data_IF_603948219551
#
_entry.id   IF_603948219551
#
_cell.length_a   1.000
_cell.length_b   1.000
_cell.length_c   1.000
_cell.angle_alpha   90.00
_cell.angle_beta   90.00
_cell.angle_gamma   90.00
#
_symmetry.space_group_name_H-M   'P 1'
#
loop_
_entity.id
_entity.type
_entity.pdbx_description
1 polymer ?
#
# COMPACT_ATOMS: atom_id res chain seq x y z
N UNK A 1 -3.49 48.78 -43.39
CA UNK A 1 -3.63 48.25 -41.87
C UNK A 1 -4.98 48.52 -41.67
N UNK A 2 -6.40 47.98 -42.17
CA UNK A 2 -7.32 48.61 -41.21
C UNK A 2 -7.71 48.01 -39.82
N UNK A 3 -8.01 48.62 -39.00
CA UNK A 3 -7.81 48.77 -37.42
C UNK A 3 -8.91 47.58 -37.05
N UNK A 4 -9.44 46.34 -36.87
CA UNK A 4 -10.30 45.10 -37.09
C UNK A 4 -10.60 44.85 -35.61
N UNK A 5 -10.80 46.10 -34.36
CA UNK A 5 -10.87 46.20 -33.78
C UNK A 5 -12.59 46.16 -33.59
N UNK A 6 -13.10 45.27 -33.37
CA UNK A 6 -14.92 45.50 -32.81
C UNK A 6 -15.17 46.37 -32.27
N UNK A 7 -16.04 47.30 -32.21
CA UNK A 7 -16.70 47.98 -31.53
C UNK A 7 -17.50 47.48 -31.09
N UNK A 8 -17.37 47.94 -29.23
CA UNK A 8 -18.13 47.18 -28.11
C UNK A 8 -19.13 46.36 -28.56
N UNK A 9 -18.77 45.14 -28.34
CA UNK A 9 -20.01 44.56 -28.47
C UNK A 9 -20.58 44.40 -27.10
N UNK A 10 -22.08 44.44 -26.46
CA UNK A 10 -22.55 44.25 -25.19
C UNK A 10 -22.91 43.04 -25.17
N UNK A 11 -22.01 42.34 -24.52
CA UNK A 11 -22.22 40.59 -24.62
C UNK A 11 -23.03 40.88 -23.24
N UNK A 12 -24.35 40.26 -23.32
CA UNK A 12 -25.69 40.50 -22.75
C UNK A 12 -25.03 39.73 -20.86
N UNK A 13 -25.20 39.78 -20.18
CA UNK A 13 -24.52 39.08 -18.66
C UNK A 13 -24.85 37.39 -19.32
N UNK A 14 -25.69 37.05 -19.69
CA UNK A 14 -25.92 35.79 -19.76
C UNK A 14 -24.32 34.98 -20.60
N UNK A 15 -24.30 36.09 -21.62
CA UNK A 15 -23.18 35.81 -22.61
C UNK A 15 -21.68 35.36 -21.99
N UNK A 16 -21.57 36.61 -21.19
CA UNK A 16 -20.41 37.01 -20.39
C UNK A 16 -20.38 35.07 -19.30
N UNK A 17 -21.15 35.35 -18.61
CA UNK A 17 -21.36 34.53 -17.86
C UNK A 17 -20.69 32.77 -18.18
N UNK A 18 -21.71 32.38 -19.41
CA UNK A 18 -21.88 31.24 -20.71
C UNK A 18 -20.26 31.02 -20.90
N UNK A 19 -19.64 32.13 -22.02
CA UNK A 19 -18.14 32.27 -22.02
C UNK A 19 -17.19 31.92 -20.83
N UNK A 20 -16.93 32.66 -19.66
CA UNK A 20 -16.27 32.34 -18.63
C UNK A 20 -16.85 30.92 -18.05
N UNK A 21 -17.92 30.58 -17.99
CA UNK A 21 -18.28 29.05 -17.43
C UNK A 21 -17.47 27.77 -18.70
N UNK A 22 -17.51 28.35 -19.79
CA UNK A 22 -16.92 27.40 -21.21
C UNK A 22 -15.60 27.55 -20.89
N UNK A 23 -14.70 28.91 -20.81
CA UNK A 23 -13.32 28.68 -20.30
C UNK A 23 -12.51 28.00 -18.89
N UNK A 24 -13.99 28.12 -18.44
CA UNK A 24 -13.47 27.48 -16.72
C UNK A 24 -13.45 26.27 -17.00
N UNK A 25 -14.31 25.67 -17.64
CA UNK A 25 -14.75 24.21 -18.00
C UNK A 25 -13.34 23.70 -19.16
N UNK A 26 -13.00 24.45 -20.42
CA UNK A 26 -11.82 23.87 -20.76
C UNK A 26 -10.38 23.78 -20.44
N UNK A 27 -10.15 24.67 -19.63
CA UNK A 27 -9.35 24.71 -18.22
C UNK A 27 -9.41 23.42 -17.84
N UNK A 28 -10.42 23.51 -17.10
CA UNK A 28 -10.31 21.96 -16.11
C UNK A 28 -10.03 20.59 -17.08
N UNK A 29 -9.87 20.55 -18.13
CA UNK A 29 -10.17 19.42 -18.93
C UNK A 29 -8.69 19.19 -19.44
N UNK A 30 -8.23 20.30 -20.28
CA UNK A 30 -6.59 20.61 -20.16
C UNK A 30 -5.95 19.92 -19.16
N UNK A 31 -6.37 20.74 -17.82
CA UNK A 31 -5.21 20.39 -16.31
C UNK A 31 -5.72 18.61 -16.21
N UNK A 32 -6.61 18.35 -16.93
CA UNK A 32 -6.99 17.01 -16.61
C UNK A 32 -6.74 16.09 -17.66
N UNK A 33 -6.21 16.07 -18.60
CA UNK A 33 -5.41 15.46 -19.50
C UNK A 33 -3.70 15.75 -19.36
N UNK A 34 -3.16 16.83 -18.62
CA UNK A 34 -1.85 17.09 -18.17
C UNK A 34 -1.77 16.29 -17.40
N UNK A 35 -2.86 15.99 -16.40
CA UNK A 35 -2.76 15.20 -15.15
C UNK A 35 -2.57 13.91 -15.43
N UNK A 36 -3.91 13.19 -16.37
CA UNK A 36 -3.66 11.75 -17.12
C UNK A 36 -2.21 11.47 -17.65
N UNK A 37 -1.61 12.10 -18.67
CA UNK A 37 -0.45 12.70 -18.98
C UNK A 37 0.89 11.99 -18.05
N UNK A 38 1.12 12.84 -17.04
CA UNK A 38 1.72 12.65 -15.69
C UNK A 38 1.76 11.09 -15.19
N UNK A 39 0.39 10.57 -14.76
CA UNK A 39 0.26 9.35 -14.26
C UNK A 39 0.43 8.33 -14.77
N UNK A 40 -0.37 7.95 -15.64
CA UNK A 40 -1.36 7.26 -16.38
C UNK A 40 -0.12 5.91 -16.78
N UNK A 41 1.45 6.15 -16.24
CA UNK A 41 2.09 5.02 -16.26
C UNK A 41 2.66 4.78 -14.85
N UNK A 42 2.31 5.19 -14.01
CA UNK A 42 2.79 5.05 -12.97
C UNK A 42 2.03 4.86 -11.64
N UNK A 43 0.77 4.06 -11.93
CA UNK A 43 -0.41 2.86 -11.53
C UNK A 43 0.31 1.88 -11.27
N UNK A 44 0.69 1.65 -9.91
CA UNK A 44 0.77 0.32 -9.40
C UNK A 44 2.40 0.82 -8.85
N UNK A 45 3.01 1.90 -8.96
CA UNK A 45 4.39 2.15 -8.04
C UNK A 45 4.00 3.12 -7.00
N UNK A 46 5.78 3.11 -6.39
CA UNK A 46 5.70 4.33 -5.17
C UNK A 46 6.18 5.13 -5.74
N UNK A 47 5.94 6.16 -5.38
CA UNK A 47 6.29 7.61 -5.72
C UNK A 47 6.69 8.49 -4.71
N UNK A 48 7.30 9.15 -4.85
CA UNK A 48 7.86 10.61 -3.81
C UNK A 48 6.70 11.49 -3.44
N UNK A 49 6.32 11.88 -2.37
CA UNK A 49 5.52 12.96 -2.20
C UNK A 49 6.10 13.83 -0.90
N UNK A 50 6.39 14.93 -1.55
CA UNK A 50 6.25 15.85 -0.37
C UNK A 50 5.14 16.74 0.68
N UNK A 51 4.76 16.32 1.92
CA UNK A 51 4.66 16.99 2.65
C UNK A 51 3.59 18.49 2.54
N UNK A 52 2.76 19.15 2.54
CA UNK A 52 2.54 20.44 2.52
C UNK A 52 2.26 20.88 3.52
N UNK A 53 1.08 20.11 3.87
CA UNK A 53 0.23 20.60 4.88
C UNK A 53 -0.68 19.49 6.15
N UNK A 54 -0.34 19.52 7.25
CA UNK A 54 -1.47 18.71 7.59
C UNK A 54 -3.03 19.23 8.28
N UNK A 55 -3.97 18.98 7.69
CA UNK A 55 -5.38 19.19 8.13
C UNK A 55 -6.25 18.24 8.97
N UNK A 56 -6.54 18.52 10.33
CA UNK A 56 -7.01 17.24 10.82
C UNK A 56 -6.25 16.21 11.49
N UNK A 57 -6.95 15.15 10.80
CA UNK A 57 -6.51 14.06 10.58
C UNK A 57 -5.97 13.39 8.88
N UNK A 58 -6.24 14.61 7.77
CA UNK A 58 -5.93 14.43 6.91
C UNK A 58 -4.30 15.05 6.48
N UNK A 59 -3.47 14.39 5.31
CA UNK A 59 -2.30 14.72 5.44
C UNK A 59 -2.49 15.46 3.42
N UNK A 60 -2.21 16.32 3.18
CA UNK A 60 -2.10 16.77 1.88
C UNK A 60 -0.43 16.77 1.34
N UNK A 61 0.06 16.32 0.48
CA UNK A 61 0.86 15.85 -0.09
C UNK A 61 1.06 16.74 -1.65
N UNK A 62 2.39 17.30 -1.95
CA UNK A 62 3.08 17.38 -3.24
C UNK A 62 3.39 16.20 -4.28
N UNK A 63 2.88 16.04 -4.76
CA UNK A 63 3.40 14.62 -5.69
C UNK A 63 3.85 15.26 -7.18
N UNK A 64 5.17 15.68 -7.51
CA UNK A 64 5.51 16.16 -8.74
C UNK A 64 5.02 17.52 -9.00
N UNK A 65 4.43 18.76 -8.04
CA UNK A 65 3.45 19.50 -8.51
C UNK A 65 2.17 19.13 -8.50
N UNK A 66 1.65 18.56 -8.22
CA UNK A 66 0.30 18.30 -7.81
C UNK A 66 0.09 17.81 -6.74
N UNK A 67 -1.22 18.05 -5.81
CA UNK A 67 -1.75 18.34 -4.43
C UNK A 67 -2.48 17.07 -4.51
N UNK A 68 -2.34 16.02 -3.79
CA UNK A 68 -3.20 15.44 -3.28
C UNK A 68 -3.47 14.62 -1.89
N UNK A 69 -4.71 14.62 -1.33
CA UNK A 69 -4.71 14.10 0.12
C UNK A 69 -4.79 12.68 0.43
N UNK A 70 -3.60 12.46 1.33
CA UNK A 70 -3.92 11.37 1.76
C UNK A 70 -4.74 10.97 3.51
N UNK A 71 -5.96 10.26 3.07
CA UNK A 71 -7.46 10.57 4.36
C UNK A 71 -6.70 9.34 5.39
N UNK A 72 -6.88 9.61 6.74
CA UNK A 72 -6.85 8.86 7.60
C UNK A 72 -6.77 7.15 7.37
N UNK A 73 -7.31 6.72 6.71
CA UNK A 73 -7.87 5.31 6.43
C UNK A 73 -6.43 4.55 5.86
N UNK A 74 -5.97 5.72 4.86
CA UNK A 74 -5.01 5.08 4.07
C UNK A 74 -3.28 5.41 4.70
N UNK A 75 -3.31 6.53 6.10
CA UNK A 75 -2.26 6.35 6.08
C UNK A 75 -1.56 4.91 7.29
N UNK A 76 -0.42 5.49 7.55
CA UNK A 76 0.30 4.66 8.29
C UNK A 76 -0.25 4.84 10.07
N UNK A 77 -0.94 4.24 10.85
CA UNK A 77 -1.65 4.59 12.14
C UNK A 77 -0.71 5.05 12.78
N UNK A 78 -1.13 5.81 13.98
CA UNK A 78 -0.05 6.92 14.68
C UNK A 78 1.22 7.30 13.96
N UNK A 79 1.60 7.21 12.85
CA UNK A 79 2.43 8.00 12.21
C UNK A 79 2.49 9.68 12.66
N UNK A 80 3.23 10.62 13.00
CA UNK A 80 3.20 11.78 12.64
C UNK A 80 3.63 12.00 11.98
N UNK A 81 3.13 13.05 10.74
CA UNK A 81 3.33 13.84 9.71
C UNK A 81 3.89 15.38 9.80
N UNK A 82 5.06 15.63 9.18
CA UNK A 82 5.57 17.29 9.90
C UNK A 82 5.75 17.94 7.96
N UNK A 83 5.42 18.95 8.33
CA UNK A 83 5.30 19.65 6.68
C UNK A 83 6.92 19.76 6.17
N UNK A 84 6.78 19.17 4.75
CA UNK A 84 8.41 19.25 4.54
C UNK A 84 8.87 18.15 4.67
N UNK A 85 8.24 17.12 4.96
CA UNK A 85 8.97 15.47 5.05
C UNK A 85 8.57 14.91 3.98
N UNK A 86 9.84 14.44 3.29
CA UNK A 86 9.37 13.16 1.82
C UNK A 86 9.19 12.20 2.39
N UNK A 87 7.94 11.74 2.23
CA UNK A 87 7.34 10.41 2.23
C UNK A 87 7.33 9.29 0.68
N UNK A 88 7.23 8.45 0.71
CA UNK A 88 6.77 6.89 -0.14
C UNK A 88 5.36 7.04 0.36
N UNK A 89 4.61 6.86 -1.31
CA UNK A 89 3.03 6.54 -1.39
C UNK A 89 2.90 5.62 -2.25
N UNK A 90 2.01 4.42 -2.25
CA UNK A 90 1.77 3.86 -3.34
C UNK A 90 0.55 4.39 -4.04
N UNK A 91 0.46 4.66 -5.31
CA UNK A 91 0.07 4.64 -6.09
C UNK A 91 -0.91 3.87 -6.72
N UNK A 92 -2.81 3.68 -6.08
CA UNK A 92 -3.40 2.77 -6.65
C UNK A 92 -3.54 2.78 -7.66
N UNK A 93 -4.65 3.68 -8.08
CA UNK A 93 -5.21 4.30 -9.42
C UNK A 93 -5.51 5.48 -9.64
N UNK A 94 -5.98 5.66 -10.65
CA UNK A 94 -6.08 7.45 -11.19
C UNK A 94 -8.11 7.25 -11.40
N UNK A 95 -8.75 8.26 -10.36
CA UNK A 95 -9.97 8.10 -10.51
C UNK A 95 -10.10 9.56 -11.07
N UNK A 96 -11.38 9.41 -12.39
CA UNK A 96 -11.59 10.23 -13.46
C UNK A 96 -12.73 10.69 -12.97
N UNK A 97 -13.11 11.61 -11.91
CA UNK A 97 -14.90 12.51 -11.54
C UNK A 97 -14.84 13.55 -12.19
N UNK A 98 -15.80 13.90 -11.92
CA UNK A 98 -17.19 15.22 -12.52
C UNK A 98 -16.58 16.16 -11.02
N UNK A 99 -14.79 16.84 -11.16
CA UNK A 99 -14.90 17.53 -10.15
C UNK A 99 -13.66 17.61 -9.48
N UNK A 100 -12.72 16.84 -9.99
CA UNK A 100 -10.86 16.77 -9.72
C UNK A 100 -10.56 15.36 -10.24
N UNK A 101 -9.41 14.92 -10.46
CA UNK A 101 -8.11 14.45 -10.47
C UNK A 101 -8.08 14.25 -9.08
N UNK A 102 -8.89 12.41 -8.57
CA UNK A 102 -7.95 11.95 -7.68
C UNK A 102 -7.13 11.11 -7.80
N UNK A 103 -5.97 10.91 -7.36
CA UNK A 103 -4.95 10.09 -6.98
C UNK A 103 -5.78 9.33 -5.84
N UNK A 104 -5.75 7.73 -6.25
CA UNK A 104 -5.77 7.02 -4.93
C UNK A 104 -4.58 6.69 -4.39
N UNK A 105 -4.15 7.33 -3.49
CA UNK A 105 -2.63 6.86 -3.07
C UNK A 105 -2.79 6.21 -1.29
N UNK A 106 -2.11 5.19 -0.45
CA UNK A 106 -1.93 4.98 0.02
C UNK A 106 -0.52 4.37 0.68
N UNK A 107 -0.18 4.26 1.98
CA UNK A 107 1.02 3.81 3.08
C UNK A 107 0.40 2.54 3.86
N UNK A 108 -1.11 2.28 4.05
CA UNK A 108 -1.67 1.44 4.62
C UNK A 108 -2.14 -0.17 4.06
N UNK A 109 -2.16 -0.20 2.89
CA UNK A 109 -2.72 -1.34 2.26
C UNK A 109 -1.06 -2.04 1.92
N UNK A 110 -1.77 -4.03 1.51
CA UNK A 110 -0.96 -4.37 1.57
C UNK A 110 0.50 -3.92 -0.07
N UNK A 111 -0.11 -3.80 -1.02
CA UNK A 111 0.54 -3.60 -2.23
C UNK A 111 1.41 -2.31 -1.89
N UNK A 112 1.37 -1.69 -1.01
CA UNK A 112 2.48 -0.52 -0.53
C UNK A 112 3.58 -0.95 -0.23
N UNK A 113 3.26 -2.52 0.52
CA UNK A 113 4.55 -3.51 0.86
C UNK A 113 5.45 -4.04 0.07
N UNK A 114 4.85 -4.41 -0.99
CA UNK A 114 5.15 -5.19 -2.20
C UNK A 114 6.03 -4.47 -2.93
N UNK A 115 5.13 -3.30 -3.18
CA UNK A 115 6.30 -2.17 -4.22
C UNK A 115 7.24 -1.89 -3.83
N UNK A 116 7.70 -1.40 -1.92
CA UNK A 116 8.77 -1.38 -1.47
C UNK A 116 10.05 -2.41 -1.64
N UNK A 117 9.25 -3.51 -1.28
CA UNK A 117 10.28 -5.18 -1.13
C UNK A 117 10.92 -5.12 -2.79
N UNK A 118 9.89 -5.28 -3.87
CA UNK A 118 10.21 -5.51 -5.09
C UNK A 118 11.41 -3.69 -5.75
N UNK A 119 11.10 -3.05 -4.99
CA UNK A 119 12.04 -1.76 -5.27
C UNK A 119 13.47 -1.79 -4.56
N UNK A 120 13.33 -3.04 -3.48
CA UNK A 120 15.11 -2.97 -2.53
C UNK A 120 15.37 -4.45 -2.73
N UNK A 121 14.64 -5.41 -3.61
CA UNK A 121 15.20 -6.60 -3.20
C UNK A 121 15.18 -7.26 -4.27
N UNK A 122 16.44 -7.44 -5.18
CA UNK A 122 16.75 -7.55 -6.73
C UNK A 122 16.07 -8.77 -7.15
N UNK A 123 15.85 -9.76 -6.40
CA UNK A 123 15.45 -11.33 -6.36
C UNK A 123 14.17 -11.33 -6.71
N UNK A 124 13.04 -9.93 -6.19
CA UNK A 124 11.99 -9.91 -6.62
C UNK A 124 11.81 -9.61 -7.90
N UNK A 125 12.63 -8.74 -8.21
CA UNK A 125 12.26 -7.92 -9.31
C UNK A 125 12.71 -8.65 -11.04
N UNK A 126 13.42 -9.25 -10.43
CA UNK A 126 13.88 -10.39 -11.18
C UNK A 126 13.16 -11.66 -11.51
N UNK A 127 12.27 -12.05 -10.68
CA UNK A 127 11.87 -13.16 -10.42
C UNK A 127 12.11 -14.53 -9.96
N UNK A 128 13.46 -14.51 -9.42
CA UNK A 128 13.97 -15.65 -8.85
C UNK A 128 13.14 -15.97 -7.70
N UNK A 129 12.90 -14.73 -6.52
CA UNK A 129 11.78 -15.22 -5.53
C UNK A 129 10.12 -14.37 -6.03
N UNK A 130 9.56 -15.36 -5.68
CA UNK A 130 7.93 -14.34 -5.85
C UNK A 130 7.23 -14.27 -4.76
N UNK A 131 6.28 -13.14 -4.83
CA UNK A 131 5.04 -12.53 -3.27
C UNK A 131 4.63 -13.42 -4.00
N UNK A 132 3.88 -14.21 -3.47
CA UNK A 132 2.30 -14.67 -3.33
C UNK A 132 1.54 -14.64 -2.68
N UNK A 133 1.78 -13.99 -1.57
CA UNK A 133 0.31 -13.02 -0.70
C UNK A 133 0.79 -12.19 0.46
N UNK A 134 0.55 -11.15 0.43
CA UNK A 134 0.61 -10.05 1.59
C UNK A 134 -0.77 -10.14 2.58
N UNK A 135 -0.13 -10.58 3.94
CA UNK A 135 -1.14 -9.71 4.63
C UNK A 135 -0.85 -8.97 5.91
N UNK A 136 -1.87 -7.60 5.59
CA UNK A 136 -1.04 -6.73 6.59
C UNK A 136 -1.53 -6.20 7.47
N UNK A 137 -1.28 -5.84 8.57
CA UNK A 137 -2.00 -5.03 9.68
C UNK A 137 -1.10 -3.61 9.99
N UNK A 138 -0.91 -2.55 9.00
CA UNK A 138 -0.44 -1.46 9.05
C UNK A 138 -0.10 -1.01 10.77
N UNK A 139 1.61 -1.17 10.95
CA UNK A 139 2.22 -0.19 11.83
C UNK A 139 2.35 -1.36 12.84
N UNK A 140 1.73 -2.82 12.33
CA UNK A 140 1.73 -3.78 13.66
C UNK A 140 2.67 -5.22 13.08
N UNK A 141 2.07 -5.31 12.23
CA UNK A 141 2.98 -6.63 11.61
C UNK A 141 2.37 -6.89 10.33
N UNK A 142 3.19 -7.17 9.43
CA UNK A 142 2.93 -7.53 8.27
C UNK A 142 3.49 -9.35 8.05
N UNK A 143 2.74 -10.06 7.23
CA UNK A 143 3.53 -11.73 6.81
C UNK A 143 3.26 -11.62 5.37
N UNK A 144 4.56 -11.68 4.55
CA UNK A 144 4.55 -12.26 3.10
C UNK A 144 5.00 -13.43 3.00
N UNK A 145 4.25 -14.02 2.05
CA UNK A 145 4.70 -15.28 1.72
C UNK A 145 5.10 -15.72 0.33
N UNK A 146 6.59 -15.64 0.65
CA UNK A 146 7.55 -16.12 -0.57
C UNK A 146 6.68 -17.21 -1.01
N UNK A 147 7.49 -17.58 -2.57
CA UNK A 147 7.95 -18.99 -3.32
C UNK A 147 9.16 -18.49 -4.08
N UNK A 148 10.29 -20.10 -4.73
CA UNK A 148 10.65 -20.11 -5.70
C UNK A 148 10.57 -20.95 -6.98
N UNK A 149 10.87 -21.16 -7.70
CA UNK A 149 11.04 -21.75 -9.22
C UNK A 149 12.32 -22.55 -9.06
N UNK A 150 13.30 -22.00 -8.41
CA UNK A 150 14.86 -22.99 -8.23
C UNK A 150 14.70 -23.67 -6.71
N UNK A 151 14.88 -24.76 -6.44
CA UNK A 151 15.08 -25.41 -5.26
C UNK A 151 16.65 -25.44 -5.01
N UNK A 152 17.23 -24.50 -5.47
CA UNK A 152 18.53 -24.03 -5.22
C UNK A 152 18.83 -22.90 -3.75
N UNK A 153 17.36 -22.10 -4.35
CA UNK A 153 17.29 -21.03 -3.84
C UNK A 153 16.61 -21.14 -2.67
N UNK A 154 17.13 -20.41 -1.10
CA UNK A 154 16.14 -20.35 0.21
C UNK A 154 15.00 -19.22 -0.39
N UNK A 155 14.00 -19.41 -0.38
CA UNK A 155 13.17 -17.73 -0.82
C UNK A 155 13.08 -16.86 0.62
N UNK A 156 13.21 -17.55 1.66
CA UNK A 156 13.10 -16.33 3.36
C UNK A 156 14.37 -16.17 3.42
N UNK A 157 15.40 -17.07 3.31
CA UNK A 157 16.92 -16.89 3.08
C UNK A 157 16.83 -15.48 2.17
N UNK A 158 17.13 -15.58 1.32
CA UNK A 158 16.78 -14.59 0.24
C UNK A 158 16.57 -13.32 0.80
N UNK A 159 15.22 -13.19 1.17
CA UNK A 159 14.15 -11.79 1.83
C UNK A 159 15.21 -11.22 3.13
N UNK A 160 15.18 -11.85 3.67
CA UNK A 160 16.32 -12.08 5.17
C UNK A 160 17.54 -11.36 5.04
N UNK A 161 18.28 -12.30 4.36
CA UNK A 161 19.65 -12.33 4.47
C UNK A 161 20.56 -11.00 3.33
N UNK A 162 19.76 -10.26 2.50
CA UNK A 162 20.32 -9.44 1.46
C UNK A 162 20.65 -7.97 2.71
N UNK A 163 21.50 -8.17 3.33
CA UNK A 163 21.83 -6.95 4.12
C UNK A 163 20.96 -6.00 4.87
N UNK A 164 21.50 -6.22 6.18
CA UNK A 164 20.53 -5.28 7.07
C UNK A 164 20.54 -3.84 6.98
N UNK A 165 21.52 -3.72 6.23
CA UNK A 165 21.42 -2.09 5.44
C UNK A 165 19.90 -2.22 4.33
N UNK A 166 19.44 -3.01 3.85
CA UNK A 166 18.33 -2.63 3.38
C UNK A 166 17.11 -2.96 4.18
N UNK A 167 16.78 -4.42 4.80
CA UNK A 167 15.60 -4.41 5.92
C UNK A 167 15.69 -3.00 6.25
N UNK A 168 17.03 -2.41 7.27
CA UNK A 168 16.67 -1.23 7.80
C UNK A 168 16.04 0.11 6.99
N UNK A 169 16.23 0.37 5.77
CA UNK A 169 16.17 1.40 4.87
C UNK A 169 14.10 0.82 4.59
N UNK A 170 14.06 -0.45 4.64
CA UNK A 170 12.45 -0.63 4.14
C UNK A 170 11.89 -0.72 5.64
N UNK A 171 12.31 -1.14 6.57
CA UNK A 171 11.76 -0.69 8.26
C UNK A 171 11.53 0.74 8.33
N UNK A 172 12.95 1.27 7.93
CA UNK A 172 12.30 2.74 8.36
C UNK A 172 11.29 3.15 7.36
N UNK A 173 11.06 2.85 6.02
CA UNK A 173 9.40 3.54 5.14
C UNK A 173 8.58 2.98 5.80
N UNK A 174 8.81 2.08 6.38
CA UNK A 174 7.24 1.34 7.39
C UNK A 174 7.13 1.96 8.99
N UNK A 175 7.68 2.79 9.36
CA UNK A 175 7.99 3.25 10.82
C UNK A 175 8.17 1.78 11.90
N UNK A 176 9.15 0.92 11.18
CA UNK A 176 9.80 -0.59 11.78
C UNK A 176 8.72 -1.11 12.42
N UNK A 177 7.66 -1.55 11.01
CA UNK A 177 6.71 -2.39 11.12
C UNK A 177 7.81 -3.64 11.25
N UNK A 178 6.92 -4.72 11.95
CA UNK A 178 7.26 -6.16 12.14
C UNK A 178 7.04 -6.81 10.49
N UNK A 179 7.97 -7.45 9.83
CA UNK A 179 7.73 -7.88 8.71
C UNK A 179 8.15 -9.40 8.64
N UNK A 180 7.50 -10.70 8.68
CA UNK A 180 7.51 -12.59 8.92
C UNK A 180 7.42 -12.52 7.62
N UNK A 181 8.72 -12.94 6.68
CA UNK A 181 8.92 -13.76 5.72
C UNK A 181 8.35 -15.66 5.98
N UNK A 182 7.71 -16.36 4.80
CA UNK A 182 7.39 -17.51 5.36
C UNK A 182 7.05 -17.73 3.59
N UNK A 183 8.01 -19.31 3.26
CA UNK A 183 7.69 -19.92 2.22
C UNK A 183 6.36 -20.66 2.48
N UNK A 184 5.74 -20.33 1.10
CA UNK A 184 4.49 -21.19 0.73
C UNK A 184 4.72 -23.02 0.81
N UNK A 185 4.47 -23.68 1.64
CA UNK A 185 4.37 -24.93 1.44
C UNK A 185 3.03 -26.12 1.18
N UNK A 186 3.48 -27.35 0.49
CA UNK A 186 1.74 -27.38 0.15
C UNK A 186 0.82 -28.38 1.12
N UNK A 187 2.31 -28.46 2.73
CA UNK A 187 0.93 -29.46 3.60
C UNK A 187 0.75 -28.30 4.58
N UNK A 188 -1.39 -27.77 4.59
CA UNK A 188 -1.47 -26.96 5.13
C UNK A 188 -1.10 -26.59 6.68
N UNK A 189 -0.62 -28.05 7.23
CA UNK A 189 -0.56 -27.79 8.63
C UNK A 189 0.88 -27.35 9.13
N UNK A 190 1.82 -27.88 8.35
CA UNK A 190 3.56 -27.13 8.33
C UNK A 190 2.89 -25.65 7.80
N UNK A 191 2.07 -25.38 6.82
CA UNK A 191 2.49 -23.95 6.06
C UNK A 191 1.53 -23.17 7.66
N UNK A 192 0.91 -23.84 8.36
CA UNK A 192 0.22 -23.22 9.25
C UNK A 192 0.60 -23.16 10.77
N UNK A 193 1.45 -24.22 10.76
CA UNK A 193 2.45 -23.94 11.75
C UNK A 193 3.78 -22.66 11.89
N UNK A 194 4.22 -22.44 10.23
CA UNK A 194 5.12 -21.45 9.72
C UNK A 194 4.21 -20.10 10.32
N UNK A 195 3.57 -20.18 10.10
CA UNK A 195 2.62 -18.82 9.59
C UNK A 195 2.23 -18.03 11.37
N UNK A 196 2.48 -19.36 12.13
CA UNK A 196 2.30 -19.24 13.88
C UNK A 196 3.38 -18.82 14.56
N UNK A 197 4.67 -19.05 13.79
CA UNK A 197 6.04 -18.66 14.47
C UNK A 197 6.08 -17.35 14.90
N UNK A 198 6.38 -17.23 15.96
CA UNK A 198 7.51 -18.60 16.86
C UNK A 198 6.23 -19.15 17.82
N UNK A 199 5.27 -19.01 17.75
CA UNK A 199 4.11 -19.94 18.54
C UNK A 199 4.60 -21.46 18.34
N UNK A 200 4.78 -22.33 19.68
CA UNK A 200 4.71 -24.22 19.24
C UNK A 200 3.14 -24.72 19.41
N UNK A 201 2.58 -25.14 18.05
CA UNK A 201 1.43 -25.56 18.15
C UNK A 201 1.71 -27.29 18.28
N UNK A 202 1.17 -27.68 19.21
CA UNK A 202 0.86 -29.30 19.73
C UNK A 202 0.27 -29.74 18.37
N UNK A 203 -1.48 -29.61 18.15
CA UNK A 203 -2.15 -30.33 16.86
C UNK A 203 -3.22 -28.91 16.27
N UNK A 204 -3.03 -29.35 15.69
CA UNK A 204 -4.04 -28.07 14.41
C UNK A 204 -5.19 -29.83 13.74
N UNK A 205 -6.52 -29.13 13.69
CA UNK A 205 -7.42 -29.93 13.77
C UNK A 205 -8.17 -28.90 12.30
N UNK A 206 -8.21 -29.56 11.00
CA UNK A 206 -8.65 -28.51 10.02
C UNK A 206 -10.26 -28.96 9.38
N UNK A 207 -11.03 -28.36 9.58
CA UNK A 207 -12.83 -28.38 8.73
C UNK A 207 -13.03 -27.58 7.64
N UNK A 208 -14.39 -27.67 7.63
CA UNK A 208 -14.47 -27.05 5.67
C UNK A 208 -13.83 -25.35 6.07
N UNK A 209 -14.29 -24.59 6.50
CA UNK A 209 -13.88 -23.08 6.50
C UNK A 209 -13.08 -22.53 8.11
N UNK A 210 -12.80 -23.86 9.03
CA UNK A 210 -12.29 -23.49 10.04
C UNK A 210 -10.83 -24.31 10.73
N UNK A 211 -9.62 -23.97 11.68
CA UNK A 211 -8.92 -24.80 12.10
C UNK A 211 -8.64 -24.12 13.39
N UNK A 212 -8.97 -25.44 14.21
CA UNK A 212 -8.81 -25.36 15.90
C UNK A 212 -7.01 -25.97 15.64
N UNK A 213 -6.72 -24.98 16.92
CA UNK A 213 -5.54 -24.98 16.90
C UNK A 213 -5.12 -25.29 18.57
N UNK A 214 -4.23 -26.44 18.50
CA UNK A 214 -4.06 -26.73 20.38
C UNK A 214 -2.88 -26.00 20.71
N UNK A 215 -2.68 -25.44 21.60
CA UNK A 215 -1.21 -24.90 21.78
C UNK A 215 -1.68 -25.02 23.56
N UNK A 216 -0.19 -24.59 24.45
CA UNK A 216 -0.29 -24.76 25.78
C UNK A 216 -0.66 -23.17 25.93
N UNK A 217 -1.47 -23.40 27.40
CA UNK A 217 -1.54 -22.18 27.93
C UNK A 217 -0.85 -20.87 27.68
N UNK A 218 0.76 -20.92 28.44
CA UNK A 218 1.83 -20.29 28.05
C UNK A 218 2.10 -19.29 26.62
N UNK A 219 1.58 -20.50 25.28
CA UNK A 219 2.03 -20.22 23.79
C UNK A 219 0.33 -19.55 23.48
N UNK A 220 -0.31 -18.99 24.10
CA UNK A 220 -1.64 -18.16 23.65
C UNK A 220 -1.61 -17.26 23.52
N UNK A 221 -0.65 -16.38 24.48
CA UNK A 221 -0.52 -14.84 23.93
C UNK A 221 0.54 -14.94 22.28
N UNK A 222 1.26 -15.85 22.77
CA UNK A 222 2.55 -15.75 20.96
C UNK A 222 1.96 -15.74 20.11
N UNK A 223 0.79 -16.96 20.05
CA UNK A 223 -0.21 -18.03 18.86
C UNK A 223 -1.16 -16.05 18.55
N UNK A 224 -1.28 -15.69 19.45
CA UNK A 224 -2.25 -14.75 18.81
C UNK A 224 -1.55 -13.08 18.46
N UNK A 225 -0.72 -12.96 19.46
CA UNK A 225 0.16 -11.76 19.30
C UNK A 225 -0.86 -10.52 19.52
N UNK A 226 0.13 -9.25 19.38
CA UNK A 226 -0.11 -8.19 19.59
C UNK A 226 -1.68 -7.94 18.56
N UNK A 227 -2.60 -7.21 19.81
CA UNK A 227 -4.22 -6.65 18.98
C UNK A 227 -4.72 -8.00 17.74
N UNK A 228 -4.19 -9.65 18.35
CA UNK A 228 -4.15 -10.30 17.64
C UNK A 228 -4.13 -10.74 16.24
N UNK A 229 -2.63 -9.82 15.61
CA UNK A 229 -2.50 -9.48 14.66
C UNK A 229 -1.78 -11.14 13.90
N UNK A 230 -1.80 -12.06 14.89
CA UNK A 230 -0.29 -12.92 14.56
C UNK A 230 -1.59 -13.86 13.98
N UNK A 231 -2.59 -14.21 14.40
CA UNK A 231 -3.83 -15.39 14.26
C UNK A 231 -5.13 -14.99 13.20
N UNK A 232 -4.92 -13.41 13.01
CA UNK A 232 -5.48 -12.64 11.63
C UNK A 232 -5.12 -12.60 10.54
N UNK A 233 -3.57 -12.16 10.59
CA UNK A 233 -3.14 -12.15 9.59
C UNK A 233 -2.86 -13.49 9.18
N UNK A 234 -2.75 -14.51 9.66
CA UNK A 234 -2.33 -16.26 9.26
C UNK A 234 -4.08 -16.49 8.74
N UNK A 235 -5.11 -16.28 9.58
CA UNK A 235 -7.00 -16.68 8.96
C UNK A 235 -6.93 -16.08 7.60
N UNK A 236 -6.44 -14.34 7.44
CA UNK A 236 -6.76 -13.77 6.05
C UNK A 236 -5.60 -14.42 5.00
N UNK A 237 -4.54 -14.81 5.40
CA UNK A 237 -3.34 -15.90 4.48
C UNK A 237 -4.31 -17.07 4.09
N UNK A 238 -4.81 -17.72 4.94
CA UNK A 238 -5.18 -19.56 4.85
C UNK A 238 -6.97 -19.47 4.43
N UNK A 239 -7.67 -18.13 4.57
CA UNK A 239 -8.74 -17.81 4.34
C UNK A 239 -9.50 -18.32 5.17
N UNK A 240 -9.60 -18.98 5.97
CA UNK A 240 -10.40 -19.83 6.79
C UNK A 240 -10.25 -19.20 7.97
N UNK A 241 -11.30 -19.47 9.43
CA UNK A 241 -11.13 -18.68 10.66
C UNK A 241 -10.24 -19.93 11.39
N UNK A 242 -9.57 -19.14 12.21
CA UNK A 242 -8.66 -19.84 13.22
C UNK A 242 -8.94 -19.68 14.73
N UNK A 243 -9.23 -20.85 15.13
CA UNK A 243 -9.47 -20.68 16.85
C UNK A 243 -8.29 -21.74 17.38
N UNK A 244 -7.96 -20.49 18.86
CA UNK A 244 -6.96 -20.78 19.96
C UNK A 244 -7.49 -22.08 20.41
N UNK A 245 -7.23 -22.91 21.03
CA UNK A 245 -7.97 -23.53 22.66
C UNK A 245 -6.85 -24.63 23.41
#
# INVERSE_FOLDING_TARGET
MEDVTPESMELSRIATMTAAQTIKQALKNIEKEKFYEKFQWKEWELLKARVTRVHGDSVVLDINGTTVVLPPEWQIPWKNYEPGEEIAVFLKWMKSEWGGSNLEISQANADYIAAILEKCIPELANGTVNIEKIARMAWVKTKVIVSTNDEKVDPVGVMVWYKWERISEILSLLDWEKIDFIEIDDDPEVFLRDLLKPAQIQSVEFGDKKAVIKVEEEQKPVAIGKKASNIKLASQIMWITLEII
#
